data_IF_199885177663
#
_entry.id   IF_199885177663
#
_cell.length_a   1.000
_cell.length_b   1.000
_cell.length_c   1.000
_cell.angle_alpha   90.00
_cell.angle_beta   90.00
_cell.angle_gamma   90.00
#
_symmetry.space_group_name_H-M   'P 1'
#
loop_
_entity.id
_entity.type
_entity.pdbx_description
1 polymer ?
#
# COMPACT_ATOMS: atom_id res chain seq x y z
N UNK A 1 19.18 -12.86 -31.32
CA UNK A 1 18.34 -12.93 -30.83
C UNK A 1 17.64 -13.97 -30.15
N UNK A 2 17.96 -14.75 -29.04
CA UNK A 2 17.78 -16.12 -28.84
C UNK A 2 16.53 -16.50 -28.91
N UNK A 3 15.94 -17.60 -29.37
CA UNK A 3 14.95 -18.02 -29.24
C UNK A 3 14.25 -18.04 -27.67
N UNK A 4 15.29 -18.16 -27.02
CA UNK A 4 14.78 -18.85 -25.36
C UNK A 4 14.22 -17.11 -24.66
N UNK A 5 15.17 -15.82 -25.06
CA UNK A 5 14.94 -14.92 -24.70
C UNK A 5 13.25 -14.51 -24.77
N UNK A 6 13.22 -14.56 -26.48
CA UNK A 6 11.61 -14.46 -26.71
C UNK A 6 10.74 -15.31 -26.47
N UNK A 7 10.12 -16.71 -26.10
CA UNK A 7 9.26 -16.86 -25.24
C UNK A 7 9.64 -16.78 -23.94
N UNK A 8 10.27 -16.08 -22.93
CA UNK A 8 10.31 -15.68 -21.46
C UNK A 8 9.53 -14.47 -21.84
N UNK A 9 9.63 -13.65 -22.98
CA UNK A 9 8.58 -12.68 -22.60
C UNK A 9 7.49 -12.36 -23.37
N UNK A 10 6.82 -14.10 -24.01
CA UNK A 10 5.59 -14.44 -23.95
C UNK A 10 4.97 -14.95 -23.09
N UNK A 11 5.34 -15.33 -22.15
CA UNK A 11 5.23 -15.98 -20.92
C UNK A 11 5.12 -15.39 -19.50
N UNK A 12 5.21 -13.91 -19.82
CA UNK A 12 4.90 -12.97 -18.74
C UNK A 12 3.83 -12.61 -18.64
N UNK A 13 2.89 -13.04 -18.41
CA UNK A 13 1.61 -12.57 -17.71
C UNK A 13 1.49 -10.88 -18.34
N UNK A 14 0.51 -9.98 -19.05
CA UNK A 14 0.72 -8.84 -18.63
C UNK A 14 -0.22 -8.62 -17.21
N UNK A 15 0.96 -7.95 -16.27
CA UNK A 15 0.11 -7.49 -15.50
C UNK A 15 -0.04 -6.08 -15.56
N UNK A 16 -1.37 -6.07 -15.79
CA UNK A 16 -2.37 -4.92 -15.96
C UNK A 16 -2.08 -3.92 -14.62
N UNK A 17 -1.27 -3.68 -14.36
CA UNK A 17 -1.53 -2.29 -13.29
C UNK A 17 -2.58 -1.49 -13.96
N UNK A 18 -3.32 -1.65 -12.97
CA UNK A 18 -4.43 -0.05 -13.16
C UNK A 18 -3.69 0.82 -12.97
N UNK A 19 -3.98 1.87 -14.10
CA UNK A 19 -3.50 3.06 -14.20
C UNK A 19 -3.58 3.96 -12.84
N UNK A 20 -4.59 3.62 -11.78
CA UNK A 20 -4.54 4.19 -10.47
C UNK A 20 -3.78 3.36 -9.33
N UNK A 21 -3.07 1.95 -9.43
CA UNK A 21 -2.30 1.34 -8.48
C UNK A 21 -3.30 0.40 -7.87
N UNK A 22 -4.47 0.05 -8.30
CA UNK A 22 -5.90 0.05 -7.23
C UNK A 22 -5.32 -1.62 -6.93
N UNK A 23 -5.15 -2.22 -6.17
CA UNK A 23 -5.90 -4.07 -5.65
C UNK A 23 -7.15 -4.18 -5.87
N UNK A 24 -7.96 -4.51 -6.69
CA UNK A 24 -9.35 -4.46 -6.80
C UNK A 24 -10.62 -4.92 -6.04
N UNK A 25 -10.05 -5.58 -4.78
CA UNK A 25 -10.84 -6.04 -3.82
C UNK A 25 -11.15 -5.01 -2.67
N UNK A 26 -9.77 -4.61 -2.12
CA UNK A 26 -10.39 -3.57 -0.86
C UNK A 26 -10.16 -2.43 -1.02
N UNK A 27 -9.95 -1.81 -2.32
CA UNK A 27 -10.04 -0.44 -2.63
C UNK A 27 -11.26 0.11 -2.99
N UNK A 28 -12.02 0.56 -3.58
CA UNK A 28 -13.04 0.73 -4.16
C UNK A 28 -13.77 2.39 -3.52
N UNK A 29 -13.86 2.50 -2.48
CA UNK A 29 -13.90 3.53 -1.20
C UNK A 29 -12.53 4.10 -0.36
N UNK A 30 -11.97 2.98 -0.12
CA UNK A 30 -10.85 3.00 0.86
C UNK A 30 -11.41 3.00 2.32
N UNK A 31 -13.06 3.06 2.37
CA UNK A 31 -13.33 3.24 3.78
C UNK A 31 -13.07 2.22 4.48
N UNK A 32 -12.68 2.51 5.64
CA UNK A 32 -12.26 1.21 6.53
C UNK A 32 -14.01 0.56 7.39
N UNK A 33 -14.32 -0.53 6.78
CA UNK A 33 -15.78 -1.47 7.21
C UNK A 33 -15.89 -1.69 8.70
N UNK A 34 -15.11 -0.96 9.65
CA UNK A 34 -15.32 -1.38 10.75
C UNK A 34 -16.39 -0.90 11.71
N UNK A 35 -17.55 -1.48 12.23
CA UNK A 35 -18.48 -1.44 12.60
C UNK A 35 -18.62 -0.51 14.01
N UNK A 36 -18.31 0.90 13.87
CA UNK A 36 -18.05 1.85 14.64
C UNK A 36 -17.56 3.30 13.88
N UNK A 37 -18.82 4.01 14.16
CA UNK A 37 -18.12 5.55 14.05
C UNK A 37 -17.22 6.05 13.55
N UNK A 38 -16.38 6.87 12.65
CA UNK A 38 -15.26 7.26 13.18
C UNK A 38 -14.95 8.55 13.92
N UNK A 39 -14.06 8.67 14.49
CA UNK A 39 -13.65 9.19 16.11
C UNK A 39 -13.43 10.92 15.20
N UNK A 40 -13.79 12.05 15.55
CA UNK A 40 -13.39 13.49 15.33
C UNK A 40 -12.43 14.16 16.31
N UNK A 41 -12.43 13.56 17.15
CA UNK A 41 -11.79 13.74 18.47
C UNK A 41 -10.07 13.06 18.41
N UNK A 42 -8.86 13.97 18.57
CA UNK A 42 -7.67 13.28 18.75
C UNK A 42 -7.72 11.66 18.69
N UNK A 43 -6.60 11.12 18.18
CA UNK A 43 -6.54 9.75 18.42
C UNK A 43 -5.70 9.41 19.75
N UNK A 44 -5.81 7.96 20.24
CA UNK A 44 -5.09 7.91 21.58
C UNK A 44 -3.69 7.25 21.27
N UNK A 45 -3.60 7.24 19.73
CA UNK A 45 -2.41 6.50 19.01
C UNK A 45 -1.80 7.13 18.38
N UNK A 46 -0.38 7.01 18.35
CA UNK A 46 0.45 8.31 17.53
C UNK A 46 1.55 7.32 16.43
N UNK A 47 1.00 7.22 14.66
CA UNK A 47 1.33 6.64 14.14
C UNK A 47 3.17 7.33 13.37
N UNK A 48 4.06 7.02 13.71
CA UNK A 48 5.23 7.86 12.92
C UNK A 48 5.99 7.05 12.10
N UNK A 49 6.85 7.90 10.93
CA UNK A 49 7.58 6.82 10.52
C UNK A 49 9.14 7.77 10.31
N UNK A 50 9.91 7.12 9.96
CA UNK A 50 11.59 7.31 10.07
C UNK A 50 11.86 8.67 9.45
N UNK A 51 11.03 8.52 8.00
CA UNK A 51 11.16 9.86 6.93
C UNK A 51 10.32 10.26 6.85
N UNK A 52 9.95 11.28 5.63
CA UNK A 52 9.25 12.25 5.15
C UNK A 52 9.15 12.03 3.89
N UNK A 53 9.83 11.19 3.04
CA UNK A 53 9.69 11.04 1.47
C UNK A 53 10.70 9.67 1.44
N UNK A 54 9.95 9.18 0.12
CA UNK A 54 10.59 7.39 0.39
C UNK A 54 10.52 7.44 -1.31
N UNK A 55 11.37 6.30 -1.77
CA UNK A 55 11.87 6.24 -2.95
C UNK A 55 11.14 4.91 -3.13
N UNK A 56 10.56 4.63 -4.67
CA UNK A 56 10.23 3.30 -5.27
C UNK A 56 11.45 2.09 -4.82
N UNK A 57 10.47 0.89 -4.32
CA UNK A 57 11.44 -0.37 -3.82
C UNK A 57 12.05 -0.11 -2.31
N UNK A 58 11.87 1.07 -2.30
CA UNK A 58 12.64 1.71 -0.58
C UNK A 58 11.47 0.88 0.72
N UNK A 59 12.03 0.20 1.50
CA UNK A 59 11.82 -0.61 2.92
C UNK A 59 10.80 1.24 3.70
N UNK A 60 9.93 1.26 3.67
CA UNK A 60 8.97 1.91 4.78
C UNK A 60 9.36 1.41 6.38
N UNK A 61 9.15 1.91 7.30
CA UNK A 61 9.22 1.37 8.76
C UNK A 61 8.48 2.24 9.59
N UNK A 62 7.45 1.75 9.97
CA UNK A 62 6.24 2.30 11.23
C UNK A 62 6.68 2.16 12.29
N UNK A 63 6.17 3.04 13.14
CA UNK A 63 6.06 2.76 14.52
C UNK A 63 4.73 3.22 15.06
N UNK A 64 4.21 2.47 16.24
CA UNK A 64 3.41 2.83 16.49
C UNK A 64 3.25 2.98 18.08
N UNK A 65 2.90 3.74 18.45
CA UNK A 65 2.78 4.49 19.81
C UNK A 65 1.23 4.31 20.33
N UNK A 66 1.05 3.78 21.88
CA UNK A 66 0.10 4.43 22.58
C UNK A 66 0.56 5.50 23.25
N UNK A 67 -0.80 6.84 23.38
CA UNK A 67 -0.52 7.94 24.22
C UNK A 67 -1.12 7.71 25.43
N UNK A 68 0.17 7.45 26.45
CA UNK A 68 -0.50 6.81 28.16
C UNK A 68 -0.84 8.27 28.58
N UNK A 69 -1.79 8.64 29.22
CA UNK A 69 -2.46 8.80 29.65
C UNK A 69 -1.42 9.24 31.43
#
# INVERSE_FOLDING_TARGET
>A
MDLRGLLLVCAVSRVWGYPSGKVTGSCSDLTPQHSRLARTTQSPYTVTTDKSSYGLGEQVTGKLGADVD
#
